data_IF_139350137603
#
_entry.id   IF_139350137603
#
_cell.length_a   1.000
_cell.length_b   1.000
_cell.length_c   1.000
_cell.angle_alpha   90.00
_cell.angle_beta   90.00
_cell.angle_gamma   90.00
#
_symmetry.space_group_name_H-M   'P 1'
#
loop_
_entity.id
_entity.type
_entity.pdbx_description
1 polymer ?
#
# COMPACT_ATOMS: atom_id res chain seq x y z
N UNK A 1 -0.86 -1.48 -12.41
CA UNK A 1 -0.91 -2.66 -13.10
C UNK A 1 -1.07 -3.42 -11.86
N UNK A 2 -2.35 -4.68 -12.74
CA UNK A 2 -2.21 -5.61 -11.40
C UNK A 2 -1.29 -6.99 -11.34
N UNK A 3 -0.06 -6.91 -12.52
CA UNK A 3 0.37 -8.13 -12.19
C UNK A 3 1.34 -8.24 -11.47
N UNK A 4 1.78 -9.41 -10.78
CA UNK A 4 2.70 -9.44 -9.91
C UNK A 4 4.14 -8.33 -10.86
N UNK A 5 4.30 -7.72 -9.84
CA UNK A 5 5.83 -7.02 -10.20
C UNK A 5 7.05 -7.83 -8.86
N UNK A 6 8.26 -8.31 -9.62
CA UNK A 6 9.51 -8.60 -8.91
C UNK A 6 9.94 -7.18 -8.32
N UNK A 7 9.85 -6.89 -7.06
CA UNK A 7 10.97 -5.50 -6.50
C UNK A 7 11.93 -6.44 -5.40
N UNK A 8 12.22 -5.56 -5.04
CA UNK A 8 13.70 -6.02 -4.57
C UNK A 8 14.21 -4.58 -3.57
N UNK A 9 14.72 -4.92 -2.23
CA UNK A 9 14.64 -3.88 -1.04
C UNK A 9 16.63 -3.00 -1.47
N UNK A 10 16.33 -1.78 -2.06
CA UNK A 10 17.11 -0.65 -2.17
C UNK A 10 18.65 -1.14 -1.41
N UNK A 11 18.26 -0.95 -0.16
CA UNK A 11 19.18 -1.33 0.99
C UNK A 11 20.16 -2.56 0.91
N UNK A 12 19.76 -3.65 -0.20
CA UNK A 12 20.16 -5.06 0.29
C UNK A 12 21.22 -4.59 -1.63
N UNK A 13 20.96 -4.42 -1.80
CA UNK A 13 22.22 -3.59 -2.90
C UNK A 13 23.61 -2.94 -2.58
N UNK A 14 24.80 -3.04 -3.51
CA UNK A 14 26.02 -2.56 -2.85
C UNK A 14 25.98 -1.20 -3.50
N UNK A 15 26.73 -0.09 -3.12
CA UNK A 15 26.44 1.21 -3.64
C UNK A 15 26.59 1.30 -5.01
N UNK A 16 27.75 0.57 -5.21
CA UNK A 16 27.44 0.68 -7.10
C UNK A 16 26.16 0.51 -7.67
N UNK A 17 25.73 -0.56 -7.48
CA UNK A 17 24.05 -0.67 -7.60
C UNK A 17 23.09 0.31 -7.42
N UNK A 18 23.27 0.70 -6.33
CA UNK A 18 22.39 1.56 -5.42
C UNK A 18 22.82 2.85 -6.56
N UNK A 19 23.90 3.39 -6.69
CA UNK A 19 23.97 4.00 -7.53
C UNK A 19 22.98 4.35 -9.42
N UNK A 20 23.40 3.18 -9.84
CA UNK A 20 23.47 2.94 -10.96
C UNK A 20 21.45 2.68 -10.97
N UNK A 21 21.09 2.53 -10.05
CA UNK A 21 19.75 2.30 -9.73
C UNK A 21 18.86 3.95 -9.68
N UNK A 22 19.31 4.40 -8.36
CA UNK A 22 18.86 5.62 -8.50
C UNK A 22 18.98 6.64 -10.00
N UNK A 23 20.02 6.57 -10.59
CA UNK A 23 20.24 7.46 -11.69
C UNK A 23 19.05 6.50 -12.56
N UNK A 24 18.85 5.72 -12.87
CA UNK A 24 17.64 4.75 -14.16
C UNK A 24 16.37 5.95 -13.18
N UNK A 25 16.00 5.23 -11.48
CA UNK A 25 15.06 5.91 -11.01
C UNK A 25 14.60 7.05 -11.26
N UNK A 26 16.07 8.43 -11.08
CA UNK A 26 15.48 10.08 -11.24
C UNK A 26 15.47 9.94 -12.82
N UNK A 27 15.37 9.08 -13.80
CA UNK A 27 15.12 9.45 -15.06
C UNK A 27 13.68 9.37 -15.36
N UNK A 28 13.21 8.12 -14.44
CA UNK A 28 11.95 7.55 -14.67
C UNK A 28 11.01 8.09 -13.82
N UNK A 29 11.53 8.95 -13.01
CA UNK A 29 10.78 10.03 -11.94
C UNK A 29 10.60 11.09 -12.97
N UNK A 30 11.65 11.52 -13.31
CA UNK A 30 11.47 12.75 -13.88
C UNK A 30 10.28 12.52 -15.41
N UNK A 31 10.51 11.52 -16.68
CA UNK A 31 9.74 11.48 -17.21
C UNK A 31 7.59 11.28 -16.91
N UNK A 32 8.11 10.87 -16.15
CA UNK A 32 6.51 10.76 -15.32
C UNK A 32 6.45 11.88 -14.59
N UNK A 33 6.70 12.65 -14.41
CA UNK A 33 6.62 13.74 -13.64
C UNK A 33 6.24 14.72 -15.07
N UNK A 34 6.89 14.64 -16.45
CA UNK A 34 6.86 15.65 -17.33
C UNK A 34 5.43 15.30 -17.99
N UNK A 35 4.90 13.97 -18.12
CA UNK A 35 3.98 13.29 -18.61
C UNK A 35 2.68 13.71 -18.02
N UNK A 36 2.76 13.88 -16.52
CA UNK A 36 1.70 14.28 -15.71
C UNK A 36 1.37 16.19 -15.72
N UNK A 37 2.34 16.61 -15.85
CA UNK A 37 2.49 17.92 -16.22
C UNK A 37 1.77 18.42 -17.71
N UNK A 38 1.95 17.55 -18.53
CA UNK A 38 1.36 17.75 -19.81
C UNK A 38 0.04 17.20 -20.11
N UNK A 39 -0.16 16.32 -19.29
CA UNK A 39 -1.80 15.89 -19.33
C UNK A 39 -2.41 16.90 -18.30
N UNK A 40 -2.00 17.50 -17.10
CA UNK A 40 -3.12 19.19 -16.76
C UNK A 40 -2.55 19.79 -17.11
N UNK A 41 -1.84 20.18 -17.88
CA UNK A 41 -2.08 21.43 -19.00
C UNK A 41 -2.66 21.64 -20.21
N UNK A 42 -2.96 20.30 -20.74
CA UNK A 42 -3.83 19.94 -21.73
C UNK A 42 -5.22 19.94 -20.90
N UNK A 43 -5.51 19.97 -19.93
CA UNK A 43 -6.78 20.52 -19.29
C UNK A 43 -6.91 21.78 -18.65
N UNK A 44 -7.03 22.41 -19.25
CA UNK A 44 -7.05 24.18 -19.34
C UNK A 44 -8.03 24.83 -17.80
N UNK A 45 -8.58 23.65 -17.24
CA UNK A 45 -9.05 23.96 -16.12
C UNK A 45 -8.46 24.01 -14.71
N UNK A 46 -7.28 24.14 -14.01
CA UNK A 46 -6.54 23.99 -13.30
C UNK A 46 -6.69 25.15 -12.09
N UNK A 47 -7.57 24.78 -11.48
CA UNK A 47 -7.19 25.32 -10.14
C UNK A 47 -5.96 25.01 -9.17
N UNK A 48 -6.25 25.66 -8.68
CA UNK A 48 -4.51 25.74 -7.69
C UNK A 48 -4.36 24.26 -6.60
N UNK A 49 -5.68 24.18 -6.83
CA UNK A 49 -5.98 22.33 -6.25
C UNK A 49 -5.01 21.43 -6.99
N UNK A 50 -5.05 21.58 -8.29
CA UNK A 50 -4.15 20.77 -9.31
C UNK A 50 -2.89 20.68 -9.07
N UNK A 51 -1.95 21.82 -9.08
CA UNK A 51 -0.33 22.24 -8.24
C UNK A 51 -0.28 21.07 -7.60
N UNK A 52 -0.94 20.79 -6.48
CA UNK A 52 -0.73 20.27 -5.29
C UNK A 52 -0.87 18.27 -5.52
N UNK A 53 -2.06 17.93 -6.34
CA UNK A 53 -1.96 16.83 -6.29
C UNK A 53 -1.19 16.55 -7.66
N UNK A 54 -0.37 17.11 -8.11
CA UNK A 54 0.10 16.78 -9.09
C UNK A 54 1.67 16.04 -8.86
N UNK A 55 2.32 16.67 -7.19
CA UNK A 55 3.50 15.94 -6.52
C UNK A 55 2.73 15.08 -6.20
N UNK A 56 1.73 14.99 -5.35
CA UNK A 56 0.89 13.73 -4.33
C UNK A 56 0.39 12.62 -5.63
N UNK A 57 0.01 12.65 -6.71
CA UNK A 57 0.01 11.70 -7.67
C UNK A 57 1.59 11.27 -8.04
N UNK A 58 2.25 11.72 -8.04
CA UNK A 58 3.94 11.13 -8.24
C UNK A 58 4.30 10.94 -7.11
N UNK A 59 3.84 11.07 -5.85
CA UNK A 59 4.61 10.18 -4.45
C UNK A 59 3.16 8.86 -4.74
N UNK A 60 2.38 8.84 -5.07
CA UNK A 60 1.73 8.18 -5.09
C UNK A 60 1.61 6.53 -5.93
N UNK A 61 2.14 7.52 -7.03
CA UNK A 61 2.72 6.59 -7.75
C UNK A 61 3.59 5.36 -7.91
N UNK A 62 4.56 5.78 -6.82
CA UNK A 62 5.75 5.86 -6.60
C UNK A 62 6.89 6.38 -7.10
N UNK A 63 7.40 7.43 -7.31
CA UNK A 63 7.70 8.23 -8.02
C UNK A 63 8.34 9.45 -6.72
N UNK A 64 9.55 9.55 -5.68
CA UNK A 64 9.35 10.54 -4.59
C UNK A 64 11.31 10.04 -5.05
N UNK A 65 11.92 11.07 -4.22
CA UNK A 65 13.19 11.08 -3.79
C UNK A 65 13.41 10.41 -2.39
N UNK A 66 14.45 9.81 -1.82
CA UNK A 66 14.83 9.29 -0.54
C UNK A 66 14.63 10.22 0.24
N UNK A 67 14.42 11.45 0.17
CA UNK A 67 14.74 12.44 1.47
C UNK A 67 13.32 12.77 1.50
N UNK A 68 12.57 12.64 0.52
CA UNK A 68 10.94 12.81 1.06
C UNK A 68 10.52 11.74 1.75
N UNK A 69 11.10 10.46 1.98
CA UNK A 69 10.72 9.73 2.93
C UNK A 69 11.33 10.07 4.56
N UNK A 70 9.88 9.84 5.41
CA UNK A 70 9.92 10.53 6.79
C UNK A 70 9.16 8.81 7.55
N UNK A 71 9.74 8.83 8.61
CA UNK A 71 9.40 8.06 9.45
C UNK A 71 8.11 8.08 9.89
N UNK A 72 7.20 7.14 10.43
CA UNK A 72 5.77 7.64 10.43
C UNK A 72 5.49 6.78 11.94
N UNK A 73 4.51 7.36 12.97
CA UNK A 73 4.20 6.77 13.84
C UNK A 73 3.03 6.07 13.72
N UNK A 74 2.78 4.87 14.42
CA UNK A 74 1.92 4.05 14.22
C UNK A 74 0.07 4.89 14.44
N UNK A 75 -0.07 5.82 15.26
CA UNK A 75 -1.32 6.61 15.16
C UNK A 75 -1.49 7.25 13.50
N UNK A 76 -0.39 7.42 12.56
CA UNK A 76 -1.04 7.52 11.17
C UNK A 76 -2.04 6.73 11.06
N UNK A 77 -2.12 5.50 11.49
CA UNK A 77 -2.52 4.28 11.01
C UNK A 77 -4.01 4.18 12.31
N UNK A 78 -4.50 4.71 13.13
CA UNK A 78 -5.20 4.87 14.08
C UNK A 78 -6.82 5.08 13.62
N UNK A 79 -7.94 3.89 13.86
CA UNK A 79 -8.58 4.06 14.26
C UNK A 79 -9.43 2.07 13.65
N UNK A 80 -10.96 2.49 13.55
CA UNK A 80 -11.39 0.70 13.26
C UNK A 80 -11.21 0.68 12.00
N UNK A 81 -10.68 -0.69 11.49
CA UNK A 81 -10.86 -1.33 10.04
C UNK A 81 -11.05 -2.32 9.61
N UNK A 82 -11.70 -2.35 8.68
CA UNK A 82 -12.66 -3.76 8.17
C UNK A 82 -11.70 -4.17 7.08
N UNK A 83 -12.13 -5.59 6.77
CA UNK A 83 -11.01 -6.15 5.84
C UNK A 83 -11.62 -6.22 4.47
N UNK A 84 -11.10 -5.91 3.05
CA UNK A 84 -12.47 -5.75 2.01
C UNK A 84 -12.64 -7.17 1.14
N UNK A 85 -11.80 -8.22 1.96
CA UNK A 85 -11.83 -9.17 1.23
C UNK A 85 -13.22 -9.98 1.20
N UNK A 86 -13.81 -9.79 2.38
CA UNK A 86 -15.36 -10.42 1.75
C UNK A 86 -16.19 -9.78 0.21
N UNK A 87 -15.83 -8.56 0.50
CA UNK A 87 -16.67 -7.62 -0.97
C UNK A 87 -16.25 -8.24 -2.04
N UNK A 88 -14.88 -8.83 -2.20
CA UNK A 88 -14.50 -9.57 -3.28
C UNK A 88 -15.31 -11.06 -3.51
N UNK A 89 -15.09 -11.82 -2.45
CA UNK A 89 -15.96 -13.03 -2.28
C UNK A 89 -17.50 -12.39 -2.68
N UNK A 90 -18.04 -11.87 -2.12
CA UNK A 90 -19.54 -11.56 -2.62
C UNK A 90 -19.93 -11.04 -3.85
N UNK A 91 -18.82 -10.85 -4.92
CA UNK A 91 -18.88 -9.81 -5.84
C UNK A 91 -19.45 -8.51 -5.76
N UNK A 92 -19.60 -7.92 -5.13
CA UNK A 92 -19.45 -6.43 -4.96
C UNK A 92 -18.28 -5.34 -5.32
N UNK A 93 -17.19 -6.05 -5.74
CA UNK A 93 -16.12 -5.22 -5.96
C UNK A 93 -15.18 -5.89 -7.66
N UNK A 94 -16.98 -6.55 -8.33
CA UNK A 94 -16.45 -7.22 -9.73
C UNK A 94 -16.48 -6.04 -10.22
N UNK A 95 -17.43 -5.13 -10.47
CA UNK A 95 -17.09 -3.87 -11.22
C UNK A 95 -16.00 -3.62 -11.70
N UNK A 96 -15.03 -3.11 -10.34
CA UNK A 96 -13.64 -2.44 -9.66
C UNK A 96 -12.85 -3.71 -10.95
N UNK A 97 -12.90 -4.90 -10.79
CA UNK A 97 -12.15 -5.88 -11.53
C UNK A 97 -12.20 -5.95 -12.97
N UNK A 98 -13.45 -5.80 -13.87
CA UNK A 98 -14.01 -4.89 -14.99
C UNK A 98 -13.70 -3.69 -15.06
N UNK A 99 -13.46 -2.98 -14.70
CA UNK A 99 -12.50 -1.60 -14.68
C UNK A 99 -11.61 -1.71 -15.12
N UNK A 100 -10.89 -2.18 -14.13
CA UNK A 100 -9.26 -2.38 -13.89
C UNK A 100 -8.88 -3.37 -15.43
N UNK A 101 -9.60 -4.20 -15.93
CA UNK A 101 -9.30 -4.93 -16.99
C UNK A 101 -9.44 -4.13 -18.81
N UNK A 102 -10.38 -3.10 -18.05
CA UNK A 102 -10.54 -2.21 -19.01
C UNK A 102 -9.68 -1.00 -19.53
N UNK A 103 -9.07 -0.46 -18.17
CA UNK A 103 -8.12 0.48 -17.71
C UNK A 103 -6.50 -0.36 -18.53
N UNK A 104 -6.18 -1.90 -18.44
CA UNK A 104 -5.18 -2.60 -18.30
C UNK A 104 -5.48 -3.90 -18.99
N UNK A 105 -5.55 -4.45 -20.56
CA UNK A 105 -5.98 -5.70 -20.28
C UNK A 105 -5.22 -6.71 -20.78
N UNK A 106 -4.07 -6.81 -19.91
CA UNK A 106 -3.20 -7.38 -19.87
C UNK A 106 -3.66 -8.91 -19.25
N UNK A 107 -4.66 -9.04 -18.31
CA UNK A 107 -5.39 -9.70 -17.55
C UNK A 107 -7.03 -9.39 -17.64
N UNK A 108 -7.94 -10.49 -17.79
CA UNK A 108 -8.90 -10.59 -17.76
C UNK A 108 -9.77 -9.88 -16.51
N UNK A 109 -11.32 -9.48 -16.50
CA UNK A 109 -11.86 -9.10 -15.39
C UNK A 109 -11.77 -10.59 -14.37
N UNK A 110 -11.94 -11.83 -14.93
CA UNK A 110 -11.63 -13.12 -14.02
C UNK A 110 -10.17 -13.01 -13.48
N UNK A 111 -9.23 -12.70 -14.67
CA UNK A 111 -7.89 -12.98 -13.81
C UNK A 111 -8.04 -11.78 -12.77
N UNK A 112 -7.81 -10.75 -13.13
CA UNK A 112 -7.91 -9.74 -11.69
C UNK A 112 -8.56 -10.11 -10.91
N UNK A 113 -8.99 -10.42 -10.76
CA UNK A 113 -10.55 -10.82 -9.14
C UNK A 113 -9.64 -11.86 -8.70
N UNK A 114 -8.84 -13.47 -8.97
CA UNK A 114 -8.01 -13.98 -9.09
C UNK A 114 -7.14 -13.51 -8.52
N UNK A 115 -6.22 -12.52 -9.07
CA UNK A 115 -5.20 -11.82 -8.44
C UNK A 115 -5.28 -11.26 -7.28
N UNK A 116 -6.44 -10.88 -7.15
CA UNK A 116 -6.82 -9.94 -5.83
C UNK A 116 -7.81 -10.97 -4.65
N UNK A 117 -7.99 -11.80 -5.28
CA UNK A 117 -8.27 -12.91 -4.30
C UNK A 117 -7.17 -13.39 -3.69
N UNK A 118 -6.23 -13.52 -3.98
CA UNK A 118 -4.88 -13.91 -3.28
C UNK A 118 -3.95 -12.79 -2.82
N UNK A 119 -4.38 -11.02 -3.18
CA UNK A 119 -4.19 -10.35 -3.06
C UNK A 119 -4.85 -10.16 -1.33
N UNK A 120 -5.91 -10.12 -0.77
CA UNK A 120 -6.46 -9.70 0.13
C UNK A 120 -6.80 -10.70 0.87
N UNK A 121 -6.79 -11.98 0.71
CA UNK A 121 -7.33 -13.07 1.54
C UNK A 121 -6.41 -13.18 2.75
N UNK A 122 -7.14 -13.21 3.67
CA UNK A 122 -7.33 -13.23 5.46
C UNK A 122 -8.30 -13.45 6.36
N UNK A 123 -7.61 -13.93 7.34
CA UNK A 123 -8.68 -14.60 8.10
C UNK A 123 -8.98 -13.29 9.41
N UNK A 124 -8.37 -12.19 9.49
CA UNK A 124 -8.44 -11.03 9.97
C UNK A 124 -9.44 -10.14 9.65
N UNK A 125 -11.02 -10.34 9.86
CA UNK A 125 -11.91 -9.19 9.76
C UNK A 125 -11.78 -7.95 9.82
N UNK A 126 -10.96 -7.33 11.28
CA UNK A 126 -11.23 -6.49 11.58
C UNK A 126 -9.88 -6.10 12.15
N UNK A 127 -9.75 -4.77 12.14
CA UNK A 127 -7.98 -4.01 13.19
C UNK A 127 -8.39 -3.05 13.06
N UNK A 128 -8.32 -2.67 14.64
CA UNK A 128 -8.22 -2.03 15.41
C UNK A 128 -6.97 -0.90 16.64
N UNK A 129 -6.08 0.31 15.92
CA UNK A 129 -5.48 0.75 15.92
C UNK A 129 -5.67 1.70 16.90
N UNK A 130 -4.86 2.02 17.92
CA UNK A 130 -4.21 3.08 18.81
C UNK A 130 -3.14 3.86 18.73
N UNK A 131 -2.50 4.72 19.21
CA UNK A 131 -1.21 5.31 19.36
C UNK A 131 -0.39 4.21 19.64
N UNK A 132 -0.60 3.07 20.36
CA UNK A 132 0.85 2.13 20.51
C UNK A 132 0.35 0.20 20.35
N UNK A 133 -1.16 0.31 20.19
CA UNK A 133 -1.40 -0.95 20.29
C UNK A 133 -2.30 -1.39 18.66
N UNK A 134 -2.19 -2.77 18.45
CA UNK A 134 -2.87 -3.12 17.24
C UNK A 134 -3.73 -4.53 18.05
N UNK A 135 -5.10 -4.54 17.51
CA UNK A 135 -6.15 -5.54 17.99
C UNK A 135 -6.06 -6.19 16.91
N UNK A 136 -6.16 -7.46 16.33
CA UNK A 136 -6.58 -8.48 15.38
C UNK A 136 -7.34 -8.96 15.54
N UNK A 137 -8.91 -8.70 14.94
CA UNK A 137 -10.14 -9.72 15.40
C UNK A 137 -9.87 -11.34 14.65
N UNK A 138 -9.54 -11.98 14.82
CA UNK A 138 -9.34 -12.86 13.75
C UNK A 138 -10.52 -14.57 14.59
N UNK A 139 -11.10 -14.86 13.46
CA UNK A 139 -12.26 -15.61 13.92
C UNK A 139 -13.11 -15.75 15.32
N UNK A 140 -13.70 -14.10 15.10
CA UNK A 140 -14.41 -13.68 15.95
C UNK A 140 -14.01 -13.30 17.59
N UNK A 141 -12.55 -13.71 17.77
CA UNK A 141 -11.87 -13.15 19.01
C UNK A 141 -10.87 -12.10 18.41
N UNK A 142 -11.01 -11.18 19.49
CA UNK A 142 -9.98 -10.08 19.93
C UNK A 142 -8.52 -10.16 20.17
N UNK A 143 -7.31 -10.01 19.48
CA UNK A 143 -5.81 -10.62 20.31
C UNK A 143 -5.47 -9.19 19.99
N UNK A 144 -4.63 -8.61 21.34
CA UNK A 144 -4.39 -7.41 21.26
C UNK A 144 -2.76 -6.94 21.89
N UNK A 145 -2.18 -6.49 20.85
CA UNK A 145 -0.75 -6.30 21.13
C UNK A 145 -0.10 -4.98 21.23
N UNK A 146 0.88 -4.37 21.71
CA UNK A 146 1.43 -3.16 21.75
C UNK A 146 3.12 -3.10 21.05
N UNK A 147 3.11 -1.99 19.79
CA UNK A 147 3.87 -2.44 18.67
C UNK A 147 4.54 -0.98 18.61
N UNK A 148 5.83 -0.87 19.00
CA UNK A 148 6.85 -0.25 18.52
C UNK A 148 7.19 0.01 17.13
N UNK A 149 7.93 1.01 16.36
CA UNK A 149 8.21 1.85 15.45
C UNK A 149 9.93 0.92 15.22
N UNK A 150 9.75 0.36 14.35
CA UNK A 150 11.07 -0.64 13.97
C UNK A 150 11.52 -0.21 12.46
N UNK A 151 11.22 0.91 12.04
CA UNK A 151 11.98 1.23 10.39
C UNK A 151 11.86 1.38 9.65
N UNK A 152 11.75 1.84 8.23
CA UNK A 152 11.03 2.05 7.30
C UNK A 152 12.36 1.02 5.95
N UNK A 153 11.67 0.59 4.81
CA UNK A 153 12.24 0.21 4.04
C UNK A 153 11.43 0.88 2.41
N UNK A 154 12.28 0.95 1.42
CA UNK A 154 11.85 1.69 -0.09
C UNK A 154 12.51 0.59 -0.53
N UNK A 155 11.16 0.23 -1.42
CA UNK A 155 11.45 -1.60 -2.30
C UNK A 155 11.38 -0.41 -3.65
N UNK A 156 11.75 -1.21 -4.41
CA UNK A 156 11.38 -1.27 -5.75
C UNK A 156 11.19 -1.77 -6.56
N UNK A 157 10.03 -1.41 -7.33
CA UNK A 157 9.09 -2.27 -8.56
C UNK A 157 9.92 -2.66 -9.68
N UNK A 158 10.09 -3.97 -10.13
CA UNK A 158 10.60 -4.12 -11.74
C UNK A 158 9.97 -2.96 -12.56
N UNK A 159 9.27 -2.29 -13.08
CA UNK A 159 8.34 -1.33 -13.36
C UNK A 159 9.82 0.44 -12.98
N UNK A 160 10.14 0.08 -12.24
CA UNK A 160 10.96 1.76 -11.60
C UNK A 160 10.55 1.82 -10.66
N UNK A 161 9.47 2.29 -10.62
CA UNK A 161 8.17 2.65 -9.14
C UNK A 161 9.02 2.58 -8.06
N UNK A 162 8.48 3.21 -6.75
CA UNK A 162 8.84 2.78 -5.61
C UNK A 162 7.76 2.17 -4.55
N UNK A 163 7.80 1.93 -3.45
CA UNK A 163 6.97 1.71 -2.34
C UNK A 163 7.87 2.03 -1.14
N UNK A 164 7.20 2.26 -0.18
CA UNK A 164 7.79 2.10 1.39
C UNK A 164 7.24 0.98 2.45
N UNK A 165 7.77 0.71 3.22
CA UNK A 165 7.15 -0.30 3.77
C UNK A 165 6.88 0.22 5.24
N UNK A 166 6.78 0.37 6.17
CA UNK A 166 6.60 1.18 7.62
C UNK A 166 6.29 -0.49 8.45
N UNK A 167 7.04 -0.42 9.49
CA UNK A 167 7.71 -1.77 10.33
C UNK A 167 7.62 -1.50 11.76
N UNK A 168 6.66 -2.03 12.50
CA UNK A 168 6.06 -1.83 13.13
C UNK A 168 6.65 -3.75 14.68
N UNK A 169 6.93 -3.20 15.66
CA UNK A 169 7.20 -4.58 16.01
C UNK A 169 6.97 -4.96 17.64
N UNK A 170 6.64 -6.07 17.44
CA UNK A 170 5.52 -7.00 18.79
C UNK A 170 6.52 -6.48 20.24
N UNK A 171 6.14 -5.53 21.13
CA UNK A 171 6.86 -5.66 22.26
C UNK A 171 6.84 -6.43 23.51
N UNK A 172 5.77 -7.03 23.17
CA UNK A 172 5.00 -8.23 23.61
C UNK A 172 5.57 -9.54 23.91
N UNK A 173 5.18 -10.72 24.53
CA UNK A 173 5.75 -12.09 23.85
C UNK A 173 4.58 -12.95 23.82
N UNK A 174 3.97 -12.17 23.16
CA UNK A 174 2.35 -13.12 22.97
C UNK A 174 2.65 -13.57 21.61
N UNK A 175 2.57 -15.09 21.60
CA UNK A 175 2.84 -15.87 20.28
C UNK A 175 1.72 -16.13 19.19
N UNK A 176 0.59 -15.74 20.16
CA UNK A 176 -0.47 -15.24 19.34
C UNK A 176 -0.84 -14.75 18.00
N UNK A 177 0.30 -13.30 18.48
CA UNK A 177 0.65 -12.02 17.99
C UNK A 177 1.51 -12.20 16.55
N UNK A 178 1.19 -11.45 15.23
CA UNK A 178 2.68 -11.72 14.90
C UNK A 178 3.69 -10.45 15.34
N UNK A 179 5.04 -11.01 15.12
CA UNK A 179 6.57 -10.48 15.78
C UNK A 179 6.49 -8.90 15.29
N UNK A 180 6.34 -9.17 13.21
CA UNK A 180 6.25 -7.58 12.93
C UNK A 180 4.94 -7.58 12.16
N UNK A 181 4.58 -5.83 12.06
CA UNK A 181 3.87 -5.65 10.75
C UNK A 181 3.94 -4.31 10.46
N UNK A 182 4.31 -4.89 8.80
CA UNK A 182 4.57 -3.60 8.01
C UNK A 182 3.05 -3.44 7.66
N UNK A 183 3.23 -1.89 6.92
CA UNK A 183 2.12 -1.12 6.58
C UNK A 183 2.63 -0.44 5.06
N UNK A 184 1.61 -0.51 4.03
CA UNK A 184 1.56 0.25 2.75
C UNK A 184 0.45 1.04 2.51
N UNK A 185 0.60 2.21 2.59
CA UNK A 185 -0.66 3.22 1.99
C UNK A 185 -0.09 4.32 1.03
N UNK A 186 0.90 4.01 0.12
CA UNK A 186 1.06 4.51 -0.80
C UNK A 186 1.59 6.12 -0.56
N UNK A 187 2.00 6.29 0.94
CA UNK A 187 2.05 7.97 2.07
C UNK A 187 3.75 7.56 2.07
N UNK A 188 4.67 8.36 2.24
CA UNK A 188 5.98 8.29 2.37
C UNK A 188 6.31 9.12 3.57
N UNK A 189 5.36 9.81 3.60
CA UNK A 189 5.75 10.83 5.44
C UNK A 189 4.73 10.54 6.25
N UNK A 190 4.62 11.28 7.43
CA UNK A 190 3.36 11.23 8.11
C UNK A 190 2.15 11.81 7.64
N UNK A 191 1.31 11.66 7.22
CA UNK A 191 -0.28 11.39 7.31
C UNK A 191 -1.05 10.61 7.60
N UNK A 192 -2.38 10.91 8.10
CA UNK A 192 -3.25 9.65 8.13
C UNK A 192 -4.06 9.01 7.34
N UNK A 193 -3.88 7.70 7.61
CA UNK A 193 -4.21 6.62 6.32
C UNK A 193 -5.53 6.59 6.24
N UNK A 194 -6.08 7.03 4.39
CA UNK A 194 -7.54 6.76 4.43
C UNK A 194 -7.75 5.20 4.05
N UNK A 195 -6.93 4.13 4.30
CA UNK A 195 -6.66 2.55 3.59
C UNK A 195 -4.90 2.10 4.24
N UNK A 196 -5.71 0.59 3.73
CA UNK A 196 -4.28 0.39 4.21
C UNK A 196 -3.78 -0.81 3.88
N UNK A 197 -2.36 -1.89 3.19
CA UNK A 197 -2.10 -2.74 3.07
C UNK A 197 -1.39 -3.09 4.26
N UNK A 198 -1.24 -4.43 4.83
CA UNK A 198 -0.55 -4.48 5.58
C UNK A 198 0.31 -6.44 5.78
N UNK A 199 1.34 -6.54 5.73
CA UNK A 199 1.97 -7.53 6.00
C UNK A 199 2.29 -8.18 7.32
N UNK A 200 2.17 -8.79 7.77
CA UNK A 200 2.76 -9.81 9.04
C UNK A 200 3.13 -11.28 9.20
N UNK A 201 4.44 -10.95 10.06
CA UNK A 201 5.02 -12.45 10.38
C UNK A 201 6.05 -12.37 11.39
N UNK A 202 6.47 -13.22 11.88
CA UNK A 202 7.43 -13.45 12.75
C UNK A 202 9.24 -13.37 12.42
N UNK A 203 9.10 -13.19 11.14
CA UNK A 203 10.89 -13.01 10.12
C UNK A 203 10.73 -11.61 9.49
N UNK A 204 10.93 -10.56 10.01
CA UNK A 204 10.59 -9.14 9.39
C UNK A 204 11.65 -9.26 7.75
N UNK A 205 12.49 -9.98 7.31
CA UNK A 205 12.76 -10.43 5.85
C UNK A 205 12.15 -10.99 4.96
N UNK A 206 11.22 -12.20 5.88
CA UNK A 206 10.42 -12.85 5.04
C UNK A 206 9.14 -12.02 4.70
N UNK A 207 8.60 -11.17 5.69
CA UNK A 207 7.87 -10.31 5.87
C UNK A 207 7.89 -9.06 4.94
N UNK A 208 8.91 -8.48 4.55
CA UNK A 208 9.68 -7.68 3.65
C UNK A 208 9.61 -8.37 2.14
N UNK A 209 9.97 -9.16 1.54
CA UNK A 209 9.88 -10.18 0.65
C UNK A 209 8.80 -10.48 -0.05
N UNK A 210 7.21 -10.21 0.61
CA UNK A 210 6.15 -10.93 0.78
C UNK A 210 5.54 -10.11 -0.23
N UNK A 211 5.13 -10.38 -1.47
CA UNK A 211 4.98 -9.93 -2.57
C UNK A 211 2.86 -10.05 -3.01
N UNK A 212 2.84 -11.26 -2.62
CA UNK A 212 1.65 -11.72 -3.39
C UNK A 212 0.62 -11.40 -2.26
N UNK A 213 0.54 -11.27 -1.09
CA UNK A 213 -0.83 -11.17 -0.16
C UNK A 213 -0.37 -10.29 0.72
N UNK A 214 -1.52 -9.23 0.46
CA UNK A 214 -1.64 -8.14 0.84
C UNK A 214 -2.25 -7.65 1.53
N UNK A 215 -3.36 -8.54 2.56
CA UNK A 215 -4.42 -8.05 2.70
C UNK A 215 -4.76 -6.12 2.99
N UNK A 216 -6.21 -5.88 2.90
CA UNK A 216 -6.19 -4.34 2.76
C UNK A 216 -7.73 -4.35 3.76
N UNK A 217 -7.70 -3.11 4.02
CA UNK A 217 -8.08 -2.63 4.68
C UNK A 217 -8.46 -0.89 4.94
N UNK A 218 -10.18 -0.72 4.99
CA UNK A 218 -10.90 0.19 4.50
C UNK A 218 -11.24 1.22 5.75
N UNK A 219 -11.55 1.70 6.26
CA UNK A 219 -12.70 2.38 7.46
C UNK A 219 -13.77 1.82 7.33
N UNK A 220 -13.63 1.28 8.71
CA UNK A 220 -15.26 0.66 9.23
C UNK A 220 -16.60 1.55 9.04
N UNK A 221 -16.37 2.65 8.96
CA UNK A 221 -17.82 3.43 8.83
C UNK A 221 -18.22 3.26 7.49
N UNK A 222 -17.16 2.78 6.44
CA UNK A 222 -17.30 3.02 4.87
C UNK A 222 -18.58 2.00 4.77
N UNK A 223 -19.54 2.01 3.77
CA UNK A 223 -19.97 1.01 3.31
C UNK A 223 -19.30 -0.16 2.29
N UNK A 224 -19.74 -0.55 1.84
CA UNK A 224 -19.40 -1.61 0.55
C UNK A 224 -19.82 -1.13 -0.65
N UNK A 225 -20.72 -0.10 -0.87
CA UNK A 225 -21.10 0.82 -1.72
C UNK A 225 -20.02 1.80 -1.66
N UNK A 226 -19.46 2.41 -0.56
CA UNK A 226 -18.46 3.71 -0.46
C UNK A 226 -17.28 3.09 -1.07
N UNK A 227 -17.16 1.67 -0.17
CA UNK A 227 -15.29 1.22 -1.30
C UNK A 227 -15.56 0.99 -1.95
N UNK A 228 -16.41 0.33 -2.70
CA UNK A 228 -16.26 0.37 -4.28
C UNK A 228 -16.24 1.15 -5.14
N UNK A 229 -16.82 3.02 -4.75
CA UNK A 229 -17.05 3.78 -5.33
C UNK A 229 -15.54 4.58 -4.75
N UNK A 230 -14.68 4.43 -4.04
CA UNK A 230 -13.56 4.91 -4.22
C UNK A 230 -12.82 4.13 -5.04
N UNK A 231 -12.83 2.64 -4.39
CA UNK A 231 -11.92 1.75 -5.79
C UNK A 231 -11.98 2.36 -7.16
N UNK A 232 -13.30 2.73 -7.49
CA UNK A 232 -13.24 2.70 -9.18
C UNK A 232 -13.27 4.30 -9.22
N UNK A 233 -12.71 5.05 -8.26
CA UNK A 233 -12.24 6.28 -8.24
C UNK A 233 -10.35 6.62 -8.34
N UNK A 234 -10.18 5.47 -8.61
CA UNK A 234 -8.90 5.58 -8.45
C UNK A 234 -7.90 4.52 -9.71
#
# INVERSE_FOLDING_TARGET
SAKPLKFYNMESLNKEQQKDENLTYQKLMEDNIKNIDKALSDNIHSDDDQHESKHDKAISDGYFKDKQVKDRALSDYKGDWQSVYPYLKDGTLDEVMKHKAEDDDSMTAKEYKAYYDKGYETDVDKIKITDDTITFNKNGKDITGKYSYDGKDILKYEKGNRGVRYTYKLVDDNKELPKYVQFSDHNIAPKKTEHFHIFTGDDKDKVLKELDNWPTYYPEKLTKTEIKEEMLAH
#
